data_IF_718602161754
#
_entry.id   IF_718602161754
#
_cell.length_a   1.000
_cell.length_b   1.000
_cell.length_c   1.000
_cell.angle_alpha   90.00
_cell.angle_beta   90.00
_cell.angle_gamma   90.00
#
_symmetry.space_group_name_H-M   'P 1'
#
loop_
_entity.id
_entity.type
_entity.pdbx_description
1 polymer ?
#
# COMPACT_ATOMS: atom_id res chain seq x y z
N UNK A 1 4.66 38.54 4.03
CA UNK A 1 4.68 40.10 4.04
C UNK A 1 6.22 40.28 5.74
N UNK A 2 5.24 39.89 6.81
CA UNK A 2 5.87 39.67 7.72
C UNK A 2 8.05 38.92 7.83
N UNK A 3 7.63 37.51 6.66
CA UNK A 3 9.19 37.16 7.06
C UNK A 3 9.56 38.10 6.26
N UNK A 4 9.52 38.89 5.20
CA UNK A 4 9.83 39.76 4.24
C UNK A 4 10.47 40.33 5.14
N UNK A 5 9.38 41.96 5.84
CA UNK A 5 10.07 42.83 6.50
C UNK A 5 11.29 42.33 7.87
N UNK A 6 11.17 41.31 8.41
CA UNK A 6 11.82 40.78 9.12
C UNK A 6 12.98 40.38 8.62
N UNK A 7 12.98 39.77 7.30
CA UNK A 7 14.67 39.49 6.42
C UNK A 7 15.33 40.73 6.44
N UNK A 8 14.19 42.41 6.06
CA UNK A 8 14.60 43.75 5.46
C UNK A 8 15.33 44.16 6.33
N UNK A 9 14.88 44.10 7.84
CA UNK A 9 14.71 45.05 9.08
C UNK A 9 16.51 44.51 9.91
N UNK A 10 16.05 43.00 9.64
CA UNK A 10 17.46 42.15 10.57
C UNK A 10 16.42 41.67 11.89
N UNK A 11 15.09 41.68 12.07
CA UNK A 11 14.58 41.80 13.28
C UNK A 11 14.13 40.51 13.72
N UNK A 12 14.77 39.90 14.78
CA UNK A 12 14.31 38.79 15.64
C UNK A 12 13.05 38.58 15.81
N UNK A 13 12.36 39.50 16.72
CA UNK A 13 11.07 39.55 16.96
C UNK A 13 10.26 39.52 16.16
N UNK A 14 10.42 40.44 15.07
CA UNK A 14 9.69 39.99 13.62
C UNK A 14 9.57 38.65 13.36
N UNK A 15 10.92 38.26 12.93
CA UNK A 15 11.23 36.92 12.57
C UNK A 15 10.46 35.80 13.67
N UNK A 16 10.48 35.62 15.31
CA UNK A 16 9.97 35.05 16.32
C UNK A 16 8.19 34.65 16.05
N UNK A 17 7.36 36.26 15.80
CA UNK A 17 5.75 35.76 15.37
C UNK A 17 5.85 35.35 14.11
N UNK A 18 6.59 35.83 13.20
CA UNK A 18 6.53 34.87 11.91
C UNK A 18 6.72 33.41 11.78
N UNK A 19 7.21 32.97 12.80
CA UNK A 19 7.43 31.24 13.48
C UNK A 19 6.31 31.12 13.59
N UNK A 20 5.62 32.18 14.98
CA UNK A 20 4.60 31.64 15.51
C UNK A 20 3.24 31.41 14.85
N UNK A 21 2.89 32.96 13.50
CA UNK A 21 2.14 32.43 12.79
C UNK A 21 2.14 31.06 11.85
N UNK A 22 3.42 30.97 11.64
CA UNK A 22 3.02 29.75 10.58
C UNK A 22 2.89 28.17 11.43
N UNK A 23 3.26 28.22 12.57
CA UNK A 23 2.66 27.16 13.38
C UNK A 23 1.49 27.38 13.75
N UNK A 24 0.82 28.41 13.67
CA UNK A 24 -0.42 28.57 13.80
C UNK A 24 -1.36 28.18 12.83
N UNK A 25 -0.83 28.63 11.53
CA UNK A 25 -1.49 28.08 10.26
C UNK A 25 -1.45 26.43 9.91
N UNK A 26 -0.40 25.98 9.84
CA UNK A 26 -0.25 24.66 10.06
C UNK A 26 -0.83 23.97 10.93
N UNK A 27 -0.86 24.24 12.28
CA UNK A 27 -1.70 23.72 13.15
C UNK A 27 -2.91 23.72 13.18
N UNK A 28 -3.44 24.94 12.61
CA UNK A 28 -4.96 25.00 12.61
C UNK A 28 -4.93 23.67 10.86
N UNK A 29 -4.47 24.22 10.27
CA UNK A 29 -5.14 23.40 8.78
C UNK A 29 -4.84 21.82 9.51
N UNK A 30 -4.02 21.35 10.04
CA UNK A 30 -4.11 19.94 10.44
C UNK A 30 -4.82 19.20 11.45
N UNK A 31 -5.31 20.38 12.16
CA UNK A 31 -6.30 20.15 13.54
C UNK A 31 -7.93 20.01 13.05
N UNK A 32 -8.07 21.63 12.51
CA UNK A 32 -9.83 21.82 11.99
C UNK A 32 -9.83 21.71 10.89
N UNK A 33 -9.07 21.90 10.01
CA UNK A 33 -9.48 22.07 8.10
C UNK A 33 -9.45 21.03 7.49
N UNK A 34 -8.24 20.13 7.94
CA UNK A 34 -8.11 18.51 7.55
C UNK A 34 -9.53 17.53 7.82
N UNK A 35 -9.78 17.60 9.03
CA UNK A 35 -10.87 17.08 9.44
C UNK A 35 -12.06 17.33 9.18
N UNK A 36 -12.49 18.50 9.19
CA UNK A 36 -13.37 18.85 8.64
C UNK A 36 -13.62 18.52 7.01
N UNK A 37 -12.96 18.57 5.93
CA UNK A 37 -12.59 18.21 4.85
C UNK A 37 -13.16 16.76 4.50
N UNK A 38 -12.50 15.80 5.75
CA UNK A 38 -12.25 14.59 5.86
C UNK A 38 -14.10 13.92 5.65
N UNK A 39 -14.84 14.65 6.64
CA UNK A 39 -16.25 14.48 6.60
C UNK A 39 -17.00 15.04 5.76
N UNK A 40 -16.45 15.81 4.80
CA UNK A 40 -17.52 16.15 3.27
C UNK A 40 -17.72 15.02 2.54
N UNK A 41 -19.02 14.31 2.07
CA UNK A 41 -19.24 13.97 1.41
C UNK A 41 -19.51 14.37 -0.10
N UNK A 42 -19.69 13.44 -0.87
CA UNK A 42 -19.59 14.34 -2.62
C UNK A 42 -20.73 13.13 -3.24
N UNK A 43 -21.72 13.91 -3.80
CA UNK A 43 -22.77 13.33 -4.49
C UNK A 43 -21.81 12.70 -5.78
N UNK A 44 -22.10 11.62 -5.62
CA UNK A 44 -22.00 10.75 -7.60
C UNK A 44 -22.88 10.98 -8.45
N UNK A 45 -23.84 11.97 -8.27
CA UNK A 45 -24.46 12.52 -9.48
C UNK A 45 -24.11 14.14 -10.06
N UNK A 46 -23.22 14.62 -8.57
CA UNK A 46 -23.12 15.96 -9.08
C UNK A 46 -22.42 15.86 -10.14
N UNK A 47 -22.60 17.04 -10.89
CA UNK A 47 -22.25 17.26 -12.61
C UNK A 47 -20.40 17.37 -12.58
N UNK A 48 -19.53 16.80 -13.86
CA UNK A 48 -18.10 17.16 -13.85
C UNK A 48 -17.15 18.08 -13.41
N UNK A 49 -18.24 19.58 -14.34
CA UNK A 49 -16.97 20.63 -13.82
C UNK A 49 -17.35 21.21 -12.36
N UNK A 50 -18.79 20.99 -11.96
CA UNK A 50 -18.99 21.51 -10.26
C UNK A 50 -17.77 20.39 -9.73
N UNK A 51 -18.07 19.33 -9.76
CA UNK A 51 -16.59 18.45 -8.67
C UNK A 51 -15.56 18.90 -9.20
N UNK A 52 -14.92 19.47 -10.14
CA UNK A 52 -13.48 19.70 -10.33
C UNK A 52 -13.46 20.89 -9.82
N UNK A 53 -14.61 22.22 -10.05
CA UNK A 53 -14.64 23.04 -9.45
C UNK A 53 -14.23 23.25 -7.71
N UNK A 54 -14.98 22.32 -7.40
CA UNK A 54 -14.54 21.79 -5.76
C UNK A 54 -13.63 21.56 -5.13
N UNK A 55 -12.95 20.36 -6.16
CA UNK A 55 -11.61 20.24 -6.10
C UNK A 55 -10.54 21.10 -5.97
N UNK A 56 -10.67 21.99 -7.30
CA UNK A 56 -9.86 22.74 -7.39
C UNK A 56 -9.63 24.15 -6.14
N UNK A 57 -10.71 24.28 -5.29
CA UNK A 57 -11.25 24.98 -4.65
C UNK A 57 -10.34 24.50 -2.95
N UNK A 58 -10.38 23.07 -2.72
CA UNK A 58 -9.95 22.30 -1.74
C UNK A 58 -8.34 22.25 -1.90
N UNK A 59 -7.99 22.13 -3.07
CA UNK A 59 -6.69 21.91 -3.53
C UNK A 59 -5.94 23.52 -3.70
N UNK A 60 -6.29 24.26 -3.53
CA UNK A 60 -5.73 25.95 -3.44
C UNK A 60 -6.17 26.33 -1.74
N UNK A 61 -7.22 25.97 -1.30
CA UNK A 61 -7.26 26.00 0.47
C UNK A 61 -5.93 25.59 1.11
N UNK A 62 -5.13 24.46 0.28
CA UNK A 62 -4.54 23.29 0.92
C UNK A 62 -3.20 24.28 0.39
N UNK A 63 -2.93 24.28 -0.69
CA UNK A 63 -1.45 24.98 -1.54
C UNK A 63 -1.28 26.55 -0.94
N UNK A 64 -2.37 27.50 -1.24
CA UNK A 64 -2.27 28.81 -0.53
C UNK A 64 -1.33 28.77 0.63
N UNK A 65 -1.62 28.36 1.78
CA UNK A 65 -1.09 28.20 3.18
C UNK A 65 0.05 27.57 3.47
N UNK A 66 0.25 26.45 2.57
CA UNK A 66 1.59 25.38 2.28
C UNK A 66 2.85 26.50 1.64
N UNK A 67 2.52 27.27 0.56
CA UNK A 67 3.06 27.99 -0.08
C UNK A 67 3.39 29.08 0.41
N UNK A 68 2.85 29.45 1.37
CA UNK A 68 3.02 30.98 2.61
C UNK A 68 4.55 30.76 3.19
N UNK A 69 3.97 29.08 3.70
CA UNK A 69 4.70 29.12 5.41
C UNK A 69 6.14 28.48 4.76
N UNK A 70 6.42 27.76 3.39
CA UNK A 70 7.40 26.98 2.62
C UNK A 70 8.05 28.55 2.42
N UNK A 71 7.85 29.91 1.89
CA UNK A 71 8.70 31.34 1.16
C UNK A 71 8.90 31.94 2.35
N UNK A 72 7.92 31.58 3.45
CA UNK A 72 8.63 32.12 4.87
C UNK A 72 9.51 31.07 5.62
N UNK A 73 9.73 30.35 5.61
CA UNK A 73 10.70 29.01 6.09
C UNK A 73 11.78 29.65 5.10
N UNK A 74 11.95 29.73 4.02
CA UNK A 74 12.66 29.81 3.24
C UNK A 74 13.37 31.66 3.27
N UNK A 75 12.74 32.08 3.22
CA UNK A 75 13.06 33.46 3.85
C UNK A 75 13.61 34.35 5.16
N UNK A 76 12.92 32.95 6.35
CA UNK A 76 13.90 33.04 7.54
C UNK A 76 15.03 32.63 7.41
N UNK A 77 15.28 31.27 6.83
CA UNK A 77 16.59 30.36 6.62
C UNK A 77 17.75 31.19 5.85
N UNK A 78 17.78 32.39 5.05
CA UNK A 78 18.14 33.08 3.89
C UNK A 78 18.84 34.81 4.80
N UNK A 79 18.75 34.25 5.98
CA UNK A 79 18.99 35.57 6.87
C UNK A 79 20.66 36.01 6.40
N UNK A 80 21.50 36.70 5.97
CA UNK A 80 22.86 37.23 6.29
C UNK A 80 23.17 38.06 7.60
N UNK A 81 24.07 37.26 8.23
CA UNK A 81 24.38 37.62 9.39
C UNK A 81 25.03 38.45 9.59
N UNK A 82 25.14 39.70 8.50
CA UNK A 82 25.87 40.80 8.63
C UNK A 82 25.05 42.06 8.09
N UNK A 83 23.20 41.27 8.27
CA UNK A 83 22.64 42.70 7.39
C UNK A 83 21.67 43.22 8.84
N UNK A 84 21.81 43.54 10.14
CA UNK A 84 20.87 43.57 11.18
C UNK A 84 21.48 45.54 11.44
N UNK A 85 20.28 46.06 10.66
CA UNK A 85 20.14 47.63 11.08
C UNK A 85 19.26 47.89 12.46
N UNK A 86 19.17 47.07 13.08
CA UNK A 86 18.25 47.19 14.32
C UNK A 86 19.95 47.25 15.11
N UNK A 87 20.21 48.03 16.14
CA UNK A 87 21.17 48.31 17.53
C UNK A 87 20.84 47.22 17.97
N UNK A 88 21.73 46.15 18.56
CA UNK A 88 21.62 44.79 19.49
C UNK A 88 20.59 45.35 20.60
N UNK A 89 20.61 46.45 21.37
CA UNK A 89 20.09 46.39 22.47
C UNK A 89 18.39 46.97 22.77
N UNK A 90 18.26 47.13 21.22
CA UNK A 90 16.57 47.00 20.76
C UNK A 90 16.11 45.87 20.26
N UNK A 91 16.91 44.70 20.40
CA UNK A 91 16.05 43.66 19.69
C UNK A 91 16.35 42.41 20.73
N UNK A 92 15.33 41.58 20.87
CA UNK A 92 15.43 40.56 21.95
C UNK A 92 15.84 39.70 21.07
N UNK A 93 16.50 38.23 22.24
CA UNK A 93 17.27 37.29 22.00
C UNK A 93 16.92 35.89 21.49
N UNK A 94 17.30 35.22 20.61
CA UNK A 94 16.56 34.25 19.67
C UNK A 94 16.40 32.88 20.37
N UNK A 95 15.00 33.24 20.65
CA UNK A 95 14.85 32.06 21.51
C UNK A 95 14.61 30.57 20.64
N UNK A 96 14.75 30.97 19.16
CA UNK A 96 14.55 29.28 18.35
C UNK A 96 15.37 29.62 16.86
N UNK A 97 16.39 29.02 17.06
CA UNK A 97 17.42 29.11 15.78
C UNK A 97 16.61 29.03 14.50
N UNK A 98 16.37 30.18 13.81
CA UNK A 98 16.12 30.33 12.57
C UNK A 98 15.91 29.06 11.42
N UNK A 99 17.53 28.52 11.01
CA UNK A 99 17.70 27.59 10.41
C UNK A 99 17.15 26.20 11.05
N UNK A 100 17.00 25.89 11.92
CA UNK A 100 16.29 24.55 12.81
C UNK A 100 14.96 24.35 12.41
N UNK A 101 14.37 25.91 12.70
CA UNK A 101 13.10 26.12 12.93
C UNK A 101 12.62 25.99 11.06
N UNK A 102 13.25 26.17 10.37
CA UNK A 102 12.92 26.40 9.06
C UNK A 102 12.64 24.91 8.73
N UNK A 103 13.42 23.79 8.94
CA UNK A 103 13.87 22.36 8.40
C UNK A 103 12.24 21.73 9.07
N UNK A 104 12.37 22.06 10.49
CA UNK A 104 11.13 21.81 11.33
C UNK A 104 9.46 22.04 10.41
N UNK A 105 9.76 23.08 9.52
CA UNK A 105 8.41 23.39 9.33
C UNK A 105 8.16 22.72 7.84
N UNK A 106 9.02 22.34 7.17
CA UNK A 106 9.07 22.31 5.88
C UNK A 106 8.91 20.53 6.04
N UNK A 107 9.52 19.75 7.52
CA UNK A 107 8.60 18.61 7.53
C UNK A 107 7.80 18.77 8.02
N UNK A 108 6.97 19.56 8.99
CA UNK A 108 5.80 19.43 9.11
C UNK A 108 4.71 19.78 7.84
N UNK A 109 5.05 20.69 6.60
CA UNK A 109 3.92 20.64 5.67
C UNK A 109 3.99 19.58 4.72
N UNK A 110 4.90 18.48 4.56
CA UNK A 110 5.18 17.66 4.18
C UNK A 110 4.46 16.20 5.07
N UNK A 111 4.15 16.23 6.32
CA UNK A 111 3.64 15.43 7.03
C UNK A 111 1.97 15.61 6.88
N UNK A 112 1.56 16.62 6.66
CA UNK A 112 0.22 17.34 6.30
C UNK A 112 -0.16 16.92 5.28
N UNK A 113 0.37 17.03 3.99
CA UNK A 113 0.64 17.06 2.42
C UNK A 113 -0.09 15.26 2.25
N UNK A 114 0.58 14.73 2.82
CA UNK A 114 0.44 13.25 2.83
C UNK A 114 -1.20 12.94 2.79
N UNK A 115 -1.71 13.21 3.79
CA UNK A 115 -3.06 12.90 4.68
C UNK A 115 -3.94 13.73 3.39
N UNK A 116 -3.54 15.08 3.05
CA UNK A 116 -4.53 15.82 2.59
C UNK A 116 -4.36 15.09 0.48
N UNK A 117 -3.14 14.76 -0.15
CA UNK A 117 -3.26 14.02 -1.07
C UNK A 117 -3.67 12.90 -1.20
N UNK A 118 -3.78 11.91 0.25
CA UNK A 118 -4.53 11.08 -0.19
C UNK A 118 -5.59 10.71 0.05
N UNK A 119 -6.47 12.15 0.73
CA UNK A 119 -7.79 12.47 0.98
C UNK A 119 -8.23 12.59 -0.47
N UNK A 120 -7.62 13.64 -0.96
CA UNK A 120 -8.58 14.29 -2.73
C UNK A 120 -8.17 13.26 -3.27
N UNK A 121 -7.43 12.56 -3.51
CA UNK A 121 -6.98 11.29 -4.55
C UNK A 121 -8.35 10.18 -4.34
N UNK A 122 -8.72 10.06 -3.27
CA UNK A 122 -9.86 8.88 -2.78
C UNK A 122 -11.05 9.62 -3.05
N UNK A 123 -11.22 11.23 -3.04
CA UNK A 123 -12.26 11.17 -3.77
C UNK A 123 -12.47 11.49 -5.28
N UNK A 124 -11.12 12.15 -6.18
CA UNK A 124 -11.62 11.45 -7.40
C UNK A 124 -11.19 10.53 -7.47
N UNK A 125 -10.70 9.27 -7.33
CA UNK A 125 -10.65 8.20 -8.06
C UNK A 125 -12.22 7.34 -7.37
N UNK A 126 -12.65 8.00 -6.51
CA UNK A 126 -13.82 7.26 -6.07
C UNK A 126 -14.97 7.78 -6.84
N UNK A 127 -15.02 9.01 -7.63
CA UNK A 127 -15.94 9.88 -8.34
C UNK A 127 -15.58 9.31 -9.75
N UNK A 128 -14.67 9.68 -10.06
CA UNK A 128 -14.02 9.28 -11.76
C UNK A 128 -13.86 7.33 -12.09
N UNK A 129 -13.50 6.73 -11.15
CA UNK A 129 -12.92 5.29 -11.46
C UNK A 129 -13.57 4.54 -9.82
N UNK A 130 -14.99 4.80 -10.02
CA UNK A 130 -14.92 4.19 -8.56
C UNK A 130 -14.64 1.87 -8.55
N UNK A 131 -14.68 1.56 -9.78
CA UNK A 131 -13.97 0.16 -9.69
C UNK A 131 -12.20 0.05 -8.37
N UNK A 132 -11.25 1.08 -9.79
CA UNK A 132 -10.42 1.38 -9.15
C UNK A 132 -9.73 2.11 -8.66
N UNK A 133 -10.85 2.72 -7.10
CA UNK A 133 -10.63 3.66 -5.61
C UNK A 133 -9.54 3.25 -4.72
N UNK A 134 -9.92 1.64 -4.48
CA UNK A 134 -9.02 0.33 -3.52
C UNK A 134 -7.78 0.77 -4.34
N UNK A 135 -7.78 -0.14 -4.96
CA UNK A 135 -6.14 -0.13 -5.92
C UNK A 135 -5.54 0.59 -6.15
N UNK A 136 -5.94 2.32 -6.56
CA UNK A 136 -5.16 3.38 -6.58
C UNK A 136 -5.10 3.53 -5.36
N UNK A 137 -5.51 3.79 -4.44
CA UNK A 137 -5.54 4.35 -3.01
C UNK A 137 -4.04 3.31 -2.61
N UNK A 138 -3.78 2.23 -3.32
CA UNK A 138 -3.01 1.34 -2.44
C UNK A 138 -1.24 1.58 -3.59
N UNK A 139 -1.67 1.98 -4.43
CA UNK A 139 -0.59 2.64 -5.43
C UNK A 139 -0.24 3.47 -5.00
N UNK A 140 -0.61 4.76 -4.67
CA UNK A 140 -0.46 5.91 -3.94
C UNK A 140 0.76 5.77 -3.32
N UNK A 141 -0.08 5.22 -2.08
CA UNK A 141 0.27 4.21 -0.90
C UNK A 141 1.90 3.78 -0.87
N UNK A 142 2.15 2.66 -1.67
CA UNK A 142 3.27 2.56 -2.49
C UNK A 142 3.88 3.13 -3.11
N UNK A 143 3.94 4.28 -3.95
CA UNK A 143 4.07 4.83 -4.25
C UNK A 143 5.31 5.73 -3.53
N UNK A 144 4.34 6.67 -2.46
CA UNK A 144 5.17 7.28 -1.11
C UNK A 144 6.02 6.63 -0.62
N UNK A 145 5.80 5.47 -0.55
CA UNK A 145 6.61 4.23 0.51
C UNK A 145 8.02 4.25 -0.28
N UNK A 146 7.91 4.03 -1.16
CA UNK A 146 9.25 3.49 -2.06
C UNK A 146 9.89 5.02 -1.97
N UNK A 147 9.15 6.19 -2.26
CA UNK A 147 9.83 7.47 -2.10
C UNK A 147 10.88 7.72 -0.97
N UNK A 148 9.43 7.53 0.43
CA UNK A 148 10.47 7.89 1.59
C UNK A 148 11.24 6.61 1.67
N UNK A 149 11.20 5.22 1.06
CA UNK A 149 12.51 4.37 1.51
C UNK A 149 13.74 5.05 0.65
N UNK A 150 14.01 5.61 -0.53
CA UNK A 150 14.96 5.78 -1.46
C UNK A 150 15.63 7.25 -0.85
N UNK A 151 14.68 7.89 0.29
CA UNK A 151 15.47 9.20 0.48
C UNK A 151 16.00 8.55 2.46
N UNK A 152 15.07 8.05 3.00
CA UNK A 152 15.67 7.34 4.47
C UNK A 152 17.06 6.31 4.63
N UNK A 153 17.12 5.69 3.40
CA UNK A 153 18.22 4.84 3.11
C UNK A 153 19.41 5.62 2.92
N UNK A 154 19.42 6.04 2.58
CA UNK A 154 20.60 7.42 2.26
C UNK A 154 21.29 7.94 3.62
N UNK A 155 20.24 8.77 4.29
CA UNK A 155 20.37 9.31 5.67
C UNK A 155 20.49 8.33 7.39
N UNK A 156 19.69 7.22 7.39
CA UNK A 156 19.20 6.53 8.13
C UNK A 156 20.19 5.37 8.28
N UNK A 157 19.91 5.02 9.52
CA UNK A 157 20.84 3.54 10.02
C UNK A 157 19.50 2.06 9.53
N UNK A 158 20.43 1.14 9.46
CA UNK A 158 19.34 0.30 8.08
C UNK A 158 18.02 -0.42 8.71
N UNK A 159 18.31 -0.78 10.12
CA UNK A 159 17.72 -1.01 10.92
C UNK A 159 16.60 -0.30 11.15
N UNK A 160 16.56 1.28 11.02
CA UNK A 160 15.54 2.26 10.63
C UNK A 160 14.70 2.24 9.54
N UNK A 161 15.29 1.88 8.50
CA UNK A 161 15.06 1.55 7.06
C UNK A 161 14.06 0.32 6.75
N UNK A 162 14.31 -1.13 8.07
CA UNK A 162 13.55 -1.94 7.60
C UNK A 162 12.28 -1.60 8.80
N UNK A 163 12.44 -1.25 9.95
CA UNK A 163 11.70 -0.64 11.20
C UNK A 163 10.31 0.02 10.63
N UNK A 164 10.60 1.08 9.53
CA UNK A 164 9.92 2.18 8.54
C UNK A 164 8.87 0.62 7.52
N UNK A 165 9.98 0.40 6.99
CA UNK A 165 9.25 -0.88 5.89
C UNK A 165 8.29 -1.79 6.65
N UNK A 166 8.59 -2.37 7.58
CA UNK A 166 7.32 -2.64 8.55
C UNK A 166 6.65 -2.51 8.67
N UNK A 167 6.60 -1.39 9.21
CA UNK A 167 5.59 -0.66 9.72
C UNK A 167 4.54 -0.55 8.23
N UNK A 168 4.97 -0.32 7.29
CA UNK A 168 4.33 0.51 6.40
C UNK A 168 3.54 -1.28 5.32
N UNK A 169 4.23 -2.32 5.85
CA UNK A 169 3.49 -3.54 5.81
C UNK A 169 2.68 -3.93 6.31
N UNK A 170 2.44 -3.80 7.48
CA UNK A 170 1.58 -3.69 8.75
C UNK A 170 0.26 -3.30 8.02
N UNK A 171 0.73 -1.63 7.82
CA UNK A 171 -0.40 -0.33 7.39
C UNK A 171 -1.18 -0.85 6.20
N UNK A 172 -0.51 -1.81 4.88
CA UNK A 172 -1.03 -2.04 3.71
C UNK A 172 -1.46 -2.91 3.80
N UNK A 173 -1.29 -4.13 4.81
CA UNK A 173 -2.08 -5.72 4.67
C UNK A 173 -3.78 -5.31 5.47
N UNK A 174 -3.32 -4.04 7.07
CA UNK A 174 -4.45 -3.75 7.51
C UNK A 174 -5.46 -3.25 6.72
N UNK A 175 -4.99 -1.95 5.61
CA UNK A 175 -5.89 -1.58 4.82
C UNK A 175 -6.27 -2.49 3.49
N UNK A 176 -5.75 -3.70 3.06
CA UNK A 176 -6.19 -4.51 2.52
C UNK A 176 -7.21 -5.18 2.81
N UNK A 177 -6.98 -5.72 3.79
CA UNK A 177 -8.44 -7.02 4.72
C UNK A 177 -9.09 -5.66 5.27
N UNK A 178 -8.88 -5.01 6.20
CA UNK A 178 -10.22 -4.03 6.61
C UNK A 178 -11.21 -3.44 5.97
N UNK A 179 -9.94 -2.35 5.41
CA UNK A 179 -10.61 -1.41 4.46
C UNK A 179 -10.93 -1.67 3.16
N UNK A 180 -10.49 -2.58 2.26
CA UNK A 180 -10.44 -2.96 1.16
C UNK A 180 -11.54 -3.78 0.87
N UNK A 181 -10.99 -5.18 1.47
CA UNK A 181 -11.96 -5.88 1.70
C UNK A 181 -13.49 -6.40 2.33
N UNK A 182 -12.69 -6.12 4.14
CA UNK A 182 -14.04 -6.12 4.32
C UNK A 182 -15.08 -4.86 4.10
N UNK A 183 -14.03 -3.81 4.25
CA UNK A 183 -14.86 -2.45 4.14
C UNK A 183 -15.82 -1.95 2.87
N UNK A 184 -15.30 -1.85 1.92
CA UNK A 184 -15.28 -1.59 0.61
C UNK A 184 -16.08 -2.71 -0.04
N UNK A 185 -15.24 -3.96 -0.66
CA UNK A 185 -16.04 -4.64 -1.24
C UNK A 185 -16.70 -5.83 -0.11
N UNK A 186 -17.31 -5.29 0.95
CA UNK A 186 -18.21 -6.08 1.78
C UNK A 186 -18.25 -7.76 2.24
N UNK A 187 -16.73 -8.25 2.10
CA UNK A 187 -16.46 -9.32 2.14
C UNK A 187 -17.17 -9.75 3.43
N UNK A 188 -18.24 -11.36 3.50
CA UNK A 188 -18.61 -11.62 4.20
C UNK A 188 -20.09 -10.72 5.36
N UNK A 189 -20.21 -9.04 4.78
CA UNK A 189 -21.40 -8.45 4.99
C UNK A 189 -22.55 -9.02 4.53
N UNK A 190 -22.77 -9.65 3.42
CA UNK A 190 -24.24 -10.72 3.02
C UNK A 190 -23.87 -12.01 3.03
N UNK A 191 -25.02 -12.40 3.31
CA UNK A 191 -24.71 -14.23 3.79
C UNK A 191 -25.33 -14.70 2.23
N UNK A 192 -25.88 -14.16 1.49
CA UNK A 192 -26.27 -14.92 0.35
C UNK A 192 -25.08 -14.73 -0.91
N UNK A 193 -24.16 -13.44 -0.65
CA UNK A 193 -23.30 -12.83 -2.04
C UNK A 193 -21.91 -12.81 -0.97
N UNK A 194 -20.73 -13.70 -1.61
CA UNK A 194 -19.49 -13.29 -1.37
C UNK A 194 -18.74 -11.90 -0.99
N UNK A 195 -19.48 -11.35 -1.88
CA UNK A 195 -19.10 -9.72 -2.08
C UNK A 195 -20.28 -8.94 -1.69
N UNK A 196 -20.83 -7.33 -1.74
CA UNK A 196 -21.82 -6.81 -1.58
C UNK A 196 -22.07 -6.51 -2.91
N UNK A 197 -21.33 -6.03 -3.73
CA UNK A 197 -21.12 -5.80 -4.79
C UNK A 197 -21.21 -6.75 -6.10
N UNK A 198 -22.07 -6.85 -7.28
CA UNK A 198 -22.53 -7.92 -8.46
C UNK A 198 -20.98 -7.48 -8.86
N UNK A 199 -20.64 -8.84 -9.32
CA UNK A 199 -19.50 -9.24 -10.52
C UNK A 199 -19.09 -8.75 -11.87
N UNK A 200 -18.07 -7.90 -11.39
CA UNK A 200 -17.12 -7.32 -12.51
C UNK A 200 -15.90 -7.69 -13.05
N UNK A 201 -15.30 -7.43 -14.35
CA UNK A 201 -14.08 -7.91 -14.39
C UNK A 201 -13.39 -6.94 -14.19
N UNK A 202 -13.45 -6.14 -14.26
CA UNK A 202 -13.19 -4.48 -13.44
C UNK A 202 -12.89 -4.51 -12.53
N UNK A 203 -13.69 -4.95 -11.25
CA UNK A 203 -13.83 -5.29 -10.15
C UNK A 203 -12.71 -6.72 -9.82
N UNK A 204 -12.65 -7.40 -10.11
CA UNK A 204 -11.68 -8.92 -10.28
C UNK A 204 -10.71 -8.01 -10.23
N UNK A 205 -10.26 -7.37 -11.62
CA UNK A 205 -8.60 -6.70 -11.93
C UNK A 205 -8.54 -6.11 -10.77
N UNK A 206 -9.49 -4.48 -10.46
CA UNK A 206 -8.95 -3.69 -9.36
C UNK A 206 -8.27 -4.83 -8.17
N UNK A 207 -8.79 -5.87 -7.95
CA UNK A 207 -8.41 -6.73 -6.51
C UNK A 207 -7.07 -7.43 -6.87
N UNK A 208 -7.19 -7.59 -7.98
CA UNK A 208 -5.98 -8.53 -8.17
C UNK A 208 -4.79 -7.52 -8.35
N UNK A 209 -4.80 -6.30 -8.73
CA UNK A 209 -3.81 -4.98 -8.49
C UNK A 209 -3.61 -4.89 -6.98
N UNK A 210 -5.10 -4.57 -6.21
CA UNK A 210 -4.56 -4.22 -4.94
C UNK A 210 -3.80 -5.02 -3.86
N UNK A 211 -4.52 -6.77 -4.12
CA UNK A 211 -3.24 -7.53 -3.40
C UNK A 211 -1.94 -7.44 -3.94
N UNK A 212 -2.09 -7.74 -5.60
CA UNK A 212 -0.77 -7.87 -6.07
C UNK A 212 0.57 -6.80 -5.64
N UNK A 213 -0.34 -5.36 -5.44
CA UNK A 213 0.97 -4.32 -4.43
C UNK A 213 1.35 -4.60 -3.31
N UNK A 214 0.29 -5.29 -2.30
CA UNK A 214 0.67 -5.65 -1.26
C UNK A 214 1.72 -7.06 -1.02
N UNK A 215 1.32 -7.78 -1.75
CA UNK A 215 2.13 -9.02 -2.16
C UNK A 215 3.61 -8.53 -2.83
N UNK A 216 4.01 -7.79 -3.75
CA UNK A 216 5.08 -7.05 -4.47
C UNK A 216 5.80 -6.56 -3.37
N UNK A 217 4.96 -5.46 -2.18
CA UNK A 217 5.77 -4.82 -1.45
C UNK A 217 6.44 -5.97 -0.05
N UNK A 218 5.73 -7.24 0.27
CA UNK A 218 6.38 -8.33 1.65
C UNK A 218 7.15 -8.92 0.99
N UNK A 219 7.08 -9.42 -0.43
CA UNK A 219 8.01 -9.93 -1.25
C UNK A 219 9.47 -9.11 -1.39
N UNK A 220 9.61 -8.21 -1.69
CA UNK A 220 10.64 -6.96 -1.66
C UNK A 220 10.94 -6.74 0.04
N UNK A 221 10.36 -6.68 0.56
CA UNK A 221 10.82 -6.66 1.97
C UNK A 221 11.84 -8.17 2.57
N UNK A 222 10.58 -9.62 2.31
CA UNK A 222 11.61 -10.55 2.50
C UNK A 222 12.68 -10.17 1.66
N UNK A 223 12.96 -10.10 0.38
CA UNK A 223 14.16 -10.09 -0.18
C UNK A 223 15.49 -9.36 0.87
N UNK A 224 14.74 -7.70 0.80
CA UNK A 224 15.82 -7.42 1.40
C UNK A 224 16.24 -7.90 2.56
N UNK A 225 15.50 -8.28 3.66
CA UNK A 225 16.01 -9.02 4.95
C UNK A 225 16.43 -10.14 4.25
N UNK A 226 16.70 -11.08 3.46
CA UNK A 226 17.56 -11.96 2.82
C UNK A 226 18.88 -11.42 2.52
N UNK A 227 18.91 -10.01 1.82
CA UNK A 227 20.06 -9.66 1.00
C UNK A 227 20.99 -9.17 2.78
N UNK A 228 20.56 -8.68 3.46
CA UNK A 228 21.19 -7.82 4.36
C UNK A 228 21.34 -8.98 5.78
N UNK A 229 21.38 -10.25 5.12
CA UNK A 229 21.26 -11.42 6.24
C UNK A 229 20.61 -11.10 7.58
N UNK A 230 19.56 -10.08 7.77
CA UNK A 230 19.09 -9.49 9.23
C UNK A 230 18.66 -10.36 10.09
N UNK A 231 17.49 -11.35 9.66
CA UNK A 231 17.07 -11.99 10.27
C UNK A 231 16.47 -13.25 9.20
N UNK A 232 16.41 -14.56 9.40
CA UNK A 232 16.48 -15.43 8.45
C UNK A 232 14.50 -15.48 8.33
N UNK A 233 14.39 -15.77 9.66
CA UNK A 233 12.87 -16.28 10.00
C UNK A 233 11.98 -14.92 9.51
N UNK A 234 12.46 -13.50 9.82
CA UNK A 234 11.47 -12.64 9.36
C UNK A 234 10.98 -12.54 7.90
N UNK A 235 12.27 -13.19 7.11
CA UNK A 235 11.80 -13.23 5.64
C UNK A 235 10.99 -14.20 5.36
N UNK A 236 11.15 -15.16 5.72
CA UNK A 236 10.41 -16.34 5.92
C UNK A 236 9.05 -16.37 6.02
N UNK A 237 8.54 -15.57 7.53
CA UNK A 237 7.08 -15.38 7.80
C UNK A 237 6.34 -14.02 6.81
N UNK A 238 7.45 -13.00 6.23
CA UNK A 238 6.68 -12.15 5.33
C UNK A 238 6.34 -12.63 4.03
N UNK A 239 7.46 -13.64 3.22
CA UNK A 239 7.00 -14.70 2.95
C UNK A 239 5.85 -15.70 2.63
N UNK A 240 5.57 -16.08 4.03
CA UNK A 240 4.55 -16.83 4.16
C UNK A 240 3.03 -16.21 4.39
N UNK A 241 2.93 -14.68 4.70
CA UNK A 241 2.20 -13.77 4.45
C UNK A 241 1.71 -13.56 2.86
N UNK A 242 2.98 -13.42 2.36
CA UNK A 242 2.53 -12.98 0.50
C UNK A 242 1.86 -14.00 0.06
N UNK A 243 2.13 -15.54 0.39
CA UNK A 243 1.99 -16.82 -0.18
C UNK A 243 0.43 -16.77 0.10
N UNK A 244 -0.01 -16.58 1.50
CA UNK A 244 -1.61 -16.64 2.20
C UNK A 244 -2.25 -15.68 1.41
N UNK A 245 -1.70 -14.50 1.08
CA UNK A 245 -2.50 -13.56 0.59
C UNK A 245 -2.76 -13.64 -0.90
N UNK A 246 -1.92 -13.86 -1.03
CA UNK A 246 -2.09 -14.59 -2.92
C UNK A 246 -2.96 -15.64 -3.05
N UNK A 247 -2.65 -16.64 -2.25
CA UNK A 247 -3.78 -18.23 -2.21
C UNK A 247 -5.10 -17.30 -2.04
N UNK A 248 -5.39 -16.50 -0.77
CA UNK A 248 -6.50 -16.08 -0.26
C UNK A 248 -7.16 -15.55 -1.66
N UNK A 249 -6.20 -14.49 -2.73
CA UNK A 249 -7.30 -13.85 -4.05
C UNK A 249 -7.78 -14.61 -4.47
N UNK A 250 -6.77 -15.85 -4.65
CA UNK A 250 -7.05 -16.89 -6.07
C UNK A 250 -8.39 -17.62 -5.62
N UNK A 251 -8.49 -17.62 -4.24
CA UNK A 251 -10.16 -18.46 -3.65
C UNK A 251 -11.11 -17.34 -3.69
N UNK A 252 -10.44 -16.14 -3.38
CA UNK A 252 -11.95 -15.67 -3.57
C UNK A 252 -11.87 -15.10 -5.07
N UNK A 253 -11.82 -14.83 -5.97
CA UNK A 253 -11.66 -14.65 -7.01
C UNK A 253 -12.39 -15.53 -7.75
N UNK A 254 -11.70 -16.97 -7.73
CA UNK A 254 -12.10 -18.02 -8.11
C UNK A 254 -13.36 -18.45 -7.50
N UNK A 255 -14.12 -18.28 -5.95
CA UNK A 255 -15.32 -18.18 -5.80
C UNK A 255 -16.09 -17.81 -6.27
N UNK A 256 -15.99 -16.35 -6.26
CA UNK A 256 -16.75 -15.39 -7.15
C UNK A 256 -17.21 -15.54 -8.51
N UNK A 257 -15.79 -15.93 -9.25
CA UNK A 257 -16.42 -16.23 -10.69
C UNK A 257 -17.64 -17.50 -10.67
N UNK A 258 -17.52 -18.48 -9.99
CA UNK A 258 -18.51 -19.80 -10.24
C UNK A 258 -19.83 -19.11 -9.42
N UNK A 259 -19.49 -18.74 -8.60
CA UNK A 259 -20.94 -17.49 -7.92
C UNK A 259 -21.87 -17.21 -9.06
N UNK A 260 -20.86 -16.09 -9.56
CA UNK A 260 -21.47 -15.68 -11.02
C UNK A 260 -22.66 -15.97 -12.04
N UNK A 261 -21.84 -17.32 -12.01
CA UNK A 261 -22.18 -18.39 -13.23
C UNK A 261 -23.20 -19.32 -12.53
N UNK A 262 -23.62 -19.05 -11.05
CA UNK A 262 -24.33 -20.23 -10.46
C UNK A 262 -23.96 -21.90 -10.56
N UNK A 263 -22.66 -21.81 -10.21
CA UNK A 263 -21.68 -22.83 -10.43
C UNK A 263 -21.12 -23.34 -9.07
N UNK A 264 -21.68 -23.03 -8.06
CA UNK A 264 -21.29 -22.70 -6.52
C UNK A 264 -20.73 -23.92 -5.88
N UNK A 265 -21.56 -24.96 -6.38
CA UNK A 265 -21.17 -26.92 -6.08
C UNK A 265 -19.86 -27.22 -6.62
N UNK A 266 -19.21 -26.55 -7.78
CA UNK A 266 -17.73 -26.93 -7.98
C UNK A 266 -17.04 -25.60 -7.09
N UNK A 267 -17.01 -25.18 -6.72
CA UNK A 267 -16.06 -24.05 -6.44
C UNK A 267 -14.85 -24.56 -5.74
N UNK A 268 -15.40 -25.53 -4.40
CA UNK A 268 -14.56 -25.77 -3.28
C UNK A 268 -13.08 -26.84 -4.84
N UNK A 269 -13.74 -27.30 -5.30
CA UNK A 269 -12.97 -28.05 -6.44
C UNK A 269 -12.18 -27.22 -7.19
N UNK A 270 -13.21 -26.15 -8.21
CA UNK A 270 -12.52 -25.42 -8.88
C UNK A 270 -11.16 -24.81 -7.86
N UNK A 271 -11.44 -24.06 -6.66
CA UNK A 271 -10.10 -23.47 -6.02
C UNK A 271 -9.28 -24.02 -5.86
N UNK A 272 -9.06 -26.03 -5.47
CA UNK A 272 -8.19 -26.48 -5.51
C UNK A 272 -7.74 -26.92 -6.34
N UNK A 273 -8.26 -27.04 -7.78
CA UNK A 273 -7.14 -27.04 -8.84
C UNK A 273 -6.46 -25.71 -9.45
N UNK A 274 -6.78 -24.38 -9.01
CA UNK A 274 -5.61 -23.55 -8.68
C UNK A 274 -5.15 -23.18 -7.63
N UNK A 275 -5.24 -23.84 -6.87
CA UNK A 275 -4.06 -23.80 -6.35
C UNK A 275 -2.63 -24.64 -6.23
N UNK A 276 -3.48 -25.49 -6.98
CA UNK A 276 -2.94 -27.06 -7.47
C UNK A 276 -2.02 -26.15 -8.70
N UNK A 277 -2.27 -25.62 -9.34
CA UNK A 277 -1.50 -24.83 -10.61
C UNK A 277 -0.62 -23.58 -10.06
N UNK A 278 -0.97 -23.06 -9.03
CA UNK A 278 -0.22 -22.36 -8.12
C UNK A 278 0.79 -23.14 -7.08
N UNK A 279 0.76 -23.75 -7.02
CA UNK A 279 1.81 -24.73 -6.46
C UNK A 279 2.77 -25.20 -7.42
N UNK A 280 2.34 -25.45 -8.38
CA UNK A 280 3.15 -26.14 -9.37
C UNK A 280 3.78 -25.13 -10.42
N UNK A 281 3.47 -24.12 -10.74
CA UNK A 281 3.81 -22.85 -10.83
C UNK A 281 5.08 -22.38 -10.09
N UNK A 282 4.82 -22.61 -8.38
CA UNK A 282 6.27 -21.77 -7.95
C UNK A 282 7.07 -23.45 -7.73
N UNK A 283 6.64 -24.59 -7.92
CA UNK A 283 7.79 -25.73 -7.86
C UNK A 283 8.76 -25.33 -9.26
N UNK A 284 8.14 -25.30 -10.28
CA UNK A 284 8.76 -24.98 -11.63
C UNK A 284 9.37 -23.64 -11.47
N UNK A 285 9.23 -22.62 -10.87
CA UNK A 285 9.96 -21.05 -10.78
C UNK A 285 11.02 -21.66 -9.93
N UNK A 286 10.72 -22.34 -8.94
CA UNK A 286 11.90 -23.08 -8.20
C UNK A 286 12.89 -23.94 -9.19
N UNK A 287 12.92 -24.91 -9.17
CA UNK A 287 13.29 -25.35 -10.36
C UNK A 287 14.24 -24.63 -11.66
N UNK A 288 13.47 -24.09 -12.48
CA UNK A 288 14.03 -23.15 -13.31
C UNK A 288 15.09 -22.24 -12.63
N UNK A 289 14.85 -21.49 -11.76
CA UNK A 289 15.47 -20.66 -11.24
C UNK A 289 16.87 -21.28 -10.08
N UNK A 290 17.15 -22.74 -10.04
CA UNK A 290 17.77 -23.33 -9.44
C UNK A 290 17.50 -22.43 -7.65
N UNK A 291 16.56 -22.28 -7.01
CA UNK A 291 16.10 -21.92 -5.73
C UNK A 291 15.84 -22.74 -4.94
N UNK A 292 16.17 -23.62 -4.12
CA UNK A 292 16.06 -24.81 -3.31
C UNK A 292 14.93 -24.34 -2.47
N UNK A 293 14.69 -23.39 -1.92
CA UNK A 293 13.64 -22.78 -1.19
C UNK A 293 12.48 -22.53 -1.33
N UNK A 294 12.34 -22.20 -2.68
CA UNK A 294 11.25 -22.39 -3.42
C UNK A 294 10.75 -23.50 -3.83
N UNK A 295 11.90 -24.87 -3.98
CA UNK A 295 11.42 -25.92 -4.76
C UNK A 295 10.92 -26.36 -3.40
N UNK A 296 10.99 -26.51 -2.29
CA UNK A 296 10.76 -26.96 -0.87
C UNK A 296 9.77 -26.90 -0.50
N UNK A 297 9.09 -25.08 -0.51
CA UNK A 297 7.82 -24.26 -0.41
C UNK A 297 6.44 -24.94 -1.79
N UNK A 298 6.78 -24.60 -2.87
CA UNK A 298 5.86 -25.56 -4.02
C UNK A 298 5.90 -27.12 -3.55
N UNK A 299 6.82 -27.67 -3.09
CA UNK A 299 6.20 -29.29 -3.03
C UNK A 299 5.60 -29.36 -1.81
N UNK A 300 5.98 -28.72 -0.79
CA UNK A 300 5.31 -28.78 0.70
C UNK A 300 3.76 -28.30 0.52
N UNK A 301 3.62 -27.04 -0.31
CA UNK A 301 2.07 -26.18 -0.93
C UNK A 301 1.20 -27.56 -1.84
N UNK A 302 2.05 -28.01 -2.75
CA UNK A 302 1.30 -29.24 -3.55
C UNK A 302 0.93 -30.35 -2.63
N UNK A 303 1.97 -31.24 -1.74
CA UNK A 303 1.34 -31.90 -0.73
C UNK A 303 0.67 -31.42 0.27
N UNK A 304 0.28 -30.74 0.38
CA UNK A 304 -0.30 -30.03 1.47
C UNK A 304 -2.15 -29.85 0.51
N UNK A 305 -2.02 -29.45 -0.64
CA UNK A 305 -3.15 -29.39 -1.51
C UNK A 305 -3.30 -30.85 -2.07
N UNK A 306 -2.97 -31.61 -2.41
CA UNK A 306 -3.22 -32.52 -2.62
C UNK A 306 -3.66 -33.27 -1.54
N UNK A 307 -3.11 -33.56 -0.20
CA UNK A 307 -3.86 -33.82 0.87
C UNK A 307 -5.38 -33.10 0.69
N UNK A 308 -5.46 -32.02 0.65
CA UNK A 308 -6.69 -31.46 0.89
C UNK A 308 -7.84 -31.58 0.01
N UNK A 309 -7.70 -32.06 -1.20
CA UNK A 309 -8.46 -32.43 -2.37
C UNK A 309 -8.74 -33.88 -1.57
N UNK A 310 -8.22 -34.93 -1.38
CA UNK A 310 -8.39 -36.37 -1.23
C UNK A 310 -9.61 -36.35 0.12
N UNK A 311 -8.82 -35.62 1.23
CA UNK A 311 -9.60 -35.60 2.28
C UNK A 311 -10.97 -34.84 2.39
N UNK A 312 -10.61 -33.55 1.57
CA UNK A 312 -12.31 -32.71 1.93
C UNK A 312 -12.65 -32.60 0.79
N UNK A 313 -11.85 -31.82 -0.47
CA UNK A 313 -13.05 -31.19 -1.32
C UNK A 313 -13.37 -32.15 -2.16
N UNK A 314 -12.97 -34.00 -2.42
CA UNK A 314 -13.75 -34.67 -2.45
C UNK A 314 -14.91 -35.33 -2.24
N UNK A 315 -15.26 -35.20 -0.88
CA UNK A 315 -16.36 -35.33 0.14
C UNK A 315 -17.37 -34.53 -0.87
N UNK A 316 -17.45 -33.57 -0.92
CA UNK A 316 -18.21 -32.28 -1.22
C UNK A 316 -18.87 -32.49 -3.08
N UNK A 317 -18.37 -33.42 -3.85
CA UNK A 317 -18.48 -33.40 -4.96
C UNK A 317 -19.31 -34.80 -5.05
N UNK A 318 -20.62 -34.43 -6.98
CA UNK A 318 -21.09 -35.98 -7.01
C UNK A 318 -20.24 -36.93 -7.33
N UNK A 319 -20.40 -38.03 -7.73
CA UNK A 319 -19.84 -39.27 -8.10
C UNK A 319 -19.36 -39.07 -9.38
N UNK A 320 -19.60 -38.08 -10.73
CA UNK A 320 -19.37 -37.84 -11.78
C UNK A 320 -17.89 -36.91 -12.30
N UNK A 321 -18.48 -35.92 -11.13
CA UNK A 321 -17.30 -34.92 -10.76
C UNK A 321 -16.23 -35.16 -10.03
N UNK A 322 -16.14 -36.58 -8.77
CA UNK A 322 -15.04 -36.82 -8.25
C UNK A 322 -14.27 -37.93 -9.02
N UNK A 323 -14.74 -38.45 -10.61
CA UNK A 323 -13.95 -38.94 -11.45
C UNK A 323 -13.31 -37.97 -12.07
N UNK A 324 -13.99 -36.81 -12.34
CA UNK A 324 -13.65 -35.67 -13.25
C UNK A 324 -11.54 -35.22 -12.49
N UNK A 325 -12.48 -34.78 -11.37
CA UNK A 325 -11.26 -34.08 -10.05
C UNK A 325 -9.86 -35.47 -9.78
N UNK A 326 -10.32 -36.53 -9.66
CA UNK A 326 -9.19 -37.59 -10.00
C UNK A 326 -8.36 -37.76 -10.78
N UNK A 327 -8.94 -37.81 -12.33
CA UNK A 327 -8.06 -37.38 -13.55
C UNK A 327 -7.26 -36.19 -13.68
N UNK A 328 -7.99 -35.10 -13.43
CA UNK A 328 -7.15 -33.65 -13.32
C UNK A 328 -6.21 -33.79 -12.51
N UNK A 329 -6.48 -34.53 -10.73
CA UNK A 329 -5.22 -34.15 -9.96
C UNK A 329 -4.41 -35.24 -10.22
N UNK A 330 -4.69 -36.53 -10.66
CA UNK A 330 -3.91 -37.64 -11.06
C UNK A 330 -2.51 -36.63 -12.32
N UNK A 331 -3.31 -36.04 -13.12
CA UNK A 331 -2.65 -35.32 -14.32
C UNK A 331 -1.89 -34.20 -13.67
N UNK A 332 -2.20 -33.44 -12.72
CA UNK A 332 -1.40 -32.39 -11.80
C UNK A 332 -0.17 -32.69 -11.25
N UNK A 333 -0.64 -34.48 -10.72
CA UNK A 333 0.67 -34.91 -9.89
C UNK A 333 1.74 -35.78 -10.61
N UNK A 334 0.95 -36.02 -11.96
CA UNK A 334 1.94 -36.48 -13.15
C UNK A 334 2.88 -35.57 -13.58
N UNK A 335 2.59 -34.71 -13.79
CA UNK A 335 3.50 -33.02 -14.27
C UNK A 335 4.41 -32.95 -13.53
N UNK A 336 3.86 -32.30 -11.83
CA UNK A 336 5.07 -32.32 -10.77
C UNK A 336 6.21 -33.43 -10.92
N UNK A 337 5.27 -34.36 -10.83
CA UNK A 337 6.86 -35.72 -10.73
C UNK A 337 7.98 -35.53 -11.87
N UNK A 338 6.88 -35.14 -13.27
CA UNK A 338 7.58 -34.68 -14.46
C UNK A 338 8.70 -33.80 -14.39
N UNK A 339 8.09 -32.70 -14.17
CA UNK A 339 8.87 -31.67 -14.02
C UNK A 339 9.95 -31.68 -13.43
N UNK A 340 10.01 -32.55 -11.74
CA UNK A 340 10.98 -32.57 -10.92
C UNK A 340 12.10 -33.42 -11.56
N UNK A 341 11.57 -35.01 -12.14
CA UNK A 341 12.65 -35.79 -12.71
C UNK A 341 13.35 -35.00 -13.74
N UNK A 342 12.72 -33.92 -15.05
CA UNK A 342 13.19 -33.68 -16.25
C UNK A 342 14.75 -32.90 -15.22
N UNK A 343 14.12 -31.65 -14.28
CA UNK A 343 15.38 -30.58 -13.76
C UNK A 343 16.82 -31.53 -13.13
N UNK A 344 16.15 -32.41 -12.88
CA UNK A 344 16.73 -33.46 -11.83
C UNK A 344 18.01 -34.02 -12.74
N UNK A 345 17.51 -34.34 -13.91
CA UNK A 345 18.36 -34.90 -15.34
C UNK A 345 19.41 -34.17 -15.71
N UNK A 346 18.95 -32.62 -15.85
CA UNK A 346 19.38 -31.83 -16.28
C UNK A 346 20.87 -31.07 -15.44
N UNK A 347 20.49 -31.45 -14.23
CA UNK A 347 21.71 -30.94 -13.15
C UNK A 347 23.20 -31.81 -13.03
N UNK A 348 22.24 -33.19 -14.07
CA UNK A 348 23.47 -34.50 -13.39
C UNK A 348 24.56 -34.65 -14.81
N UNK A 349 23.88 -33.72 -15.93
CA UNK A 349 24.71 -33.47 -17.33
C UNK A 349 25.56 -32.09 -17.08
#
# INVERSE_FOLDING_TARGET
AMAWVAQQLGSKVLGQFTMLLMVLVLGRYAVVDLPRHATETISMEMPLFEFLGQSFSRIMEFLLPSAAVFASSWLLASFPENSAKIEKDNDYPEIFPSGSFSTWMITAILLVLFPFVYMEASRQLLYLAEPVWPSGLTLLAVTVAIGIFYRIRQTCHLMMVLACMVLIAILLVTKLLVIDLYGYWGYGQDPTNLFSRSYSSIHSLSRFVDFGLVVAWLIWLAWTFSKYQITRQAGIVLTIVAIGLSLLHARLETANVLHYFDMDGLAEGAISIVWCIYALSALLIGLLWKHKSARVCGLALFTMIAFKVFMIDLAALDQIYKVVAFVILGSLLLAGAFLYLKFQSSDQN
#
